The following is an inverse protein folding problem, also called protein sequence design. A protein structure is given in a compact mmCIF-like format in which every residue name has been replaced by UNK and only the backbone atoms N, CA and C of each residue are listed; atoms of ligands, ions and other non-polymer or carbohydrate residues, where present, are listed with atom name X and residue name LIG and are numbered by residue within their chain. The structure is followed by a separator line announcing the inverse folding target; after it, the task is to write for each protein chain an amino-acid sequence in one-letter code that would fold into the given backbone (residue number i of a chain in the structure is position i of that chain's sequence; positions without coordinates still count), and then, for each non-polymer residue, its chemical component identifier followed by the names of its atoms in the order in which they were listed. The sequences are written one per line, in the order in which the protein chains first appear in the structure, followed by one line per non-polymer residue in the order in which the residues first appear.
data_IF_040129409322
#
_entry.id   IF_040129409322
#
_cell.length_a   1.000
_cell.length_b   1.000
_cell.length_c   1.000
_cell.angle_alpha   90.00
_cell.angle_beta   90.00
_cell.angle_gamma   90.00
#
_symmetry.space_group_name_H-M   'P 1'
#
loop_
_entity.id
_entity.type
_entity.pdbx_description
1 polymer ?
#
# COMPACT_ATOMS: atom_id res chain seq x y z
N UNK A 1 29.62 25.81 24.33
CA UNK A 1 29.15 24.80 24.16
C UNK A 1 27.97 24.25 23.85
N UNK A 2 27.09 23.93 23.27
CA UNK A 2 25.35 23.78 23.11
C UNK A 2 24.68 22.95 24.07
N UNK A 3 24.24 23.61 24.88
CA UNK A 3 23.90 22.83 25.95
C UNK A 3 22.17 21.31 25.28
N UNK A 4 22.92 20.23 25.08
CA UNK A 4 21.83 18.58 24.53
C UNK A 4 21.07 18.57 24.87
N UNK A 5 20.82 19.16 26.75
CA UNK A 5 19.71 18.54 27.16
C UNK A 5 18.41 19.70 27.04
N UNK A 6 19.07 20.98 26.85
CA UNK A 6 17.73 21.96 26.47
C UNK A 6 17.95 22.20 25.11
N UNK A 7 18.37 21.24 24.17
CA UNK A 7 18.16 21.23 22.88
C UNK A 7 16.73 20.33 22.86
N UNK A 8 16.61 18.90 23.15
CA UNK A 8 16.39 17.77 23.69
C UNK A 8 14.64 17.91 24.23
N UNK A 9 14.94 19.07 25.09
CA UNK A 9 13.51 19.34 25.88
C UNK A 9 12.81 20.40 25.10
N UNK A 10 13.36 21.40 24.14
CA UNK A 10 13.32 22.41 23.21
C UNK A 10 12.02 21.69 21.98
N UNK A 11 12.59 20.78 21.65
CA UNK A 11 12.00 19.43 20.13
C UNK A 11 11.34 18.79 20.88
N UNK A 12 11.20 18.31 22.32
CA UNK A 12 10.32 17.17 22.97
C UNK A 12 9.14 18.27 22.92
N UNK A 13 9.32 19.59 23.71
CA UNK A 13 8.13 20.36 23.69
C UNK A 13 7.47 21.07 22.42
N UNK A 14 8.14 21.32 21.43
CA UNK A 14 7.53 21.58 20.06
C UNK A 14 7.21 20.53 19.07
N UNK A 15 7.55 19.64 19.25
CA UNK A 15 6.90 17.99 19.16
C UNK A 15 5.50 17.74 19.45
N UNK A 16 4.88 17.77 21.01
CA UNK A 16 3.96 17.24 21.85
C UNK A 16 3.01 19.06 21.19
N UNK A 17 3.70 19.72 20.87
CA UNK A 17 2.71 21.09 20.90
C UNK A 17 1.97 20.37 19.40
N UNK A 18 2.80 20.07 18.50
CA UNK A 18 2.70 20.05 16.49
C UNK A 18 1.71 18.67 17.24
N UNK A 19 2.10 17.91 17.66
CA UNK A 19 1.43 16.81 17.76
C UNK A 19 -0.25 16.73 18.01
N UNK A 20 -0.67 17.99 18.99
CA UNK A 20 -1.70 18.42 19.50
C UNK A 20 -2.47 19.56 19.20
N UNK A 21 -1.56 20.33 18.01
CA UNK A 21 -2.34 20.66 16.74
C UNK A 21 -2.95 20.37 15.66
N UNK A 22 -2.48 19.42 15.32
CA UNK A 22 -2.44 18.31 14.47
C UNK A 22 -4.07 16.97 14.65
N UNK A 23 -4.17 16.92 16.32
CA UNK A 23 -4.96 15.50 16.71
C UNK A 23 -6.13 15.93 16.54
N UNK A 24 -6.75 17.08 16.46
CA UNK A 24 -8.52 17.59 16.90
C UNK A 24 -8.98 18.35 15.82
N UNK A 25 -8.38 18.69 14.24
CA UNK A 25 -8.85 19.58 13.69
C UNK A 25 -9.14 19.44 11.81
N UNK A 26 -8.29 17.93 11.59
CA UNK A 26 -8.39 17.37 10.16
C UNK A 26 -9.18 16.43 10.61
N UNK A 27 -10.54 16.70 9.60
CA UNK A 27 -11.62 15.77 9.15
C UNK A 27 -11.24 14.41 8.38
N UNK A 28 -11.38 13.45 9.05
CA UNK A 28 -10.92 12.01 8.08
C UNK A 28 -11.42 11.98 7.00
N UNK A 29 -10.46 11.93 5.95
CA UNK A 29 -10.90 11.75 4.36
C UNK A 29 -9.99 10.85 4.17
N UNK A 30 -10.52 9.89 3.09
CA UNK A 30 -9.96 8.92 1.88
C UNK A 30 -9.06 9.71 1.10
N UNK A 31 -7.98 8.95 0.48
CA UNK A 31 -7.20 9.91 -0.52
C UNK A 31 -7.67 8.84 -2.01
N UNK A 32 -8.20 9.51 -3.08
CA UNK A 32 -8.10 8.76 -4.02
C UNK A 32 -7.24 7.91 -4.42
N UNK A 33 -7.05 6.36 -4.77
CA UNK A 33 -5.92 5.48 -4.92
C UNK A 33 -4.90 6.02 -6.26
N UNK A 34 -5.89 6.76 -7.34
CA UNK A 34 -5.24 7.00 -8.70
C UNK A 34 -4.46 8.60 -8.66
N UNK A 35 -5.03 9.29 -8.29
CA UNK A 35 -5.05 11.15 -8.18
C UNK A 35 -4.24 11.35 -7.23
N UNK A 36 -4.68 10.85 -5.61
CA UNK A 36 -4.32 10.88 -4.27
C UNK A 36 -5.03 12.45 -3.74
N UNK A 37 -6.13 12.94 -4.72
CA UNK A 37 -7.04 14.07 -4.31
C UNK A 37 -7.61 13.47 -2.60
N UNK A 38 -8.19 14.48 -1.77
CA UNK A 38 -8.99 14.04 -0.82
C UNK A 38 -10.35 13.87 -1.24
N UNK A 39 -10.90 12.95 -0.54
CA UNK A 39 -12.62 12.67 -0.71
C UNK A 39 -12.80 12.42 0.65
N UNK A 40 -14.57 12.29 0.48
CA UNK A 40 -15.30 11.95 2.02
C UNK A 40 -14.87 10.48 2.50
N UNK A 41 -15.09 9.81 3.18
CA UNK A 41 -15.05 8.92 4.30
C UNK A 41 -16.18 8.14 3.64
N UNK A 42 -17.10 8.60 3.23
CA UNK A 42 -18.28 7.78 3.01
C UNK A 42 -18.08 6.71 1.10
N UNK A 43 -17.13 7.25 0.63
CA UNK A 43 -16.91 7.13 -0.89
C UNK A 43 -16.30 5.66 -1.10
N UNK A 44 -17.00 4.77 -1.14
CA UNK A 44 -16.62 3.21 -1.99
C UNK A 44 -17.29 3.32 -2.94
N UNK A 45 -16.57 2.86 -4.22
CA UNK A 45 -15.07 2.60 -3.89
C UNK A 45 -13.70 4.01 -3.91
N UNK A 46 -12.49 3.44 -3.02
CA UNK A 46 -11.83 4.19 -2.98
C UNK A 46 -11.36 5.32 -4.35
N UNK A 47 -12.30 5.91 -4.76
CA UNK A 47 -12.13 6.51 -6.37
C UNK A 47 -12.42 7.77 -6.09
N UNK A 48 -11.67 8.91 -6.99
CA UNK A 48 -12.24 9.92 -7.09
C UNK A 48 -13.14 9.87 -8.57
N UNK A 49 -14.60 10.53 -8.30
CA UNK A 49 -15.57 10.83 -9.07
C UNK A 49 -15.44 10.71 -10.63
N UNK A 50 -13.72 10.87 -11.11
CA UNK A 50 -13.59 11.29 -12.36
C UNK A 50 -13.34 10.12 -13.32
N UNK A 51 -13.66 10.24 -14.55
CA UNK A 51 -14.30 9.11 -15.06
C UNK A 51 -12.20 8.84 -15.57
N UNK A 52 -10.89 8.97 -15.78
CA UNK A 52 -9.86 8.80 -15.92
C UNK A 52 -9.77 7.77 -14.70
N UNK A 53 -9.74 8.28 -13.46
CA UNK A 53 -9.37 7.58 -11.82
C UNK A 53 -10.11 5.97 -12.32
N UNK A 54 -11.68 5.93 -12.51
CA UNK A 54 -12.22 5.04 -12.79
C UNK A 54 -11.64 3.90 -14.03
N UNK A 55 -11.11 4.48 -14.91
CA UNK A 55 -10.95 3.63 -15.89
C UNK A 55 -9.38 3.67 -15.78
N UNK A 56 -8.33 3.97 -15.02
CA UNK A 56 -6.91 3.23 -14.67
C UNK A 56 -7.28 2.51 -13.37
N UNK A 57 -8.02 2.56 -12.87
CA UNK A 57 -8.49 1.86 -12.01
C UNK A 57 -9.05 0.20 -12.82
N UNK A 58 -9.56 0.30 -13.27
CA UNK A 58 -10.08 -1.07 -14.21
C UNK A 58 -9.19 -1.68 -14.92
N UNK A 59 -8.22 -1.02 -15.55
CA UNK A 59 -7.08 -1.42 -16.32
C UNK A 59 -6.37 -2.14 -15.38
N UNK A 60 -6.05 -1.42 -14.54
CA UNK A 60 -5.19 -1.99 -12.77
C UNK A 60 -5.35 -3.33 -12.77
N UNK A 61 -6.81 -3.61 -11.92
CA UNK A 61 -7.30 -5.01 -11.45
C UNK A 61 -7.62 -5.75 -12.77
N UNK A 62 -7.67 -5.59 -13.96
CA UNK A 62 -7.64 -6.30 -14.99
C UNK A 62 -6.02 -7.04 -14.61
N UNK A 63 -4.90 -6.31 -15.05
CA UNK A 63 -3.49 -6.31 -14.94
C UNK A 63 -3.40 -7.28 -13.97
N UNK A 64 -3.44 -6.81 -12.44
CA UNK A 64 -3.39 -7.10 -11.40
C UNK A 64 -4.25 -9.10 -11.27
N UNK A 65 -5.34 -9.00 -12.16
CA UNK A 65 -5.57 -10.36 -12.48
C UNK A 65 -4.52 -11.28 -13.57
N UNK A 66 -4.14 -10.23 -14.58
CA UNK A 66 -3.29 -11.23 -15.28
C UNK A 66 -1.94 -11.53 -14.74
N UNK A 67 -1.25 -10.70 -13.93
CA UNK A 67 -0.23 -11.03 -13.68
C UNK A 67 -0.13 -11.79 -12.08
N UNK A 68 -1.08 -12.24 -11.49
CA UNK A 68 -1.61 -12.93 -11.05
C UNK A 68 -1.37 -14.54 -11.34
N UNK A 69 -2.32 -14.50 -12.59
CA UNK A 69 -2.02 -15.86 -13.41
C UNK A 69 -1.16 -16.60 -14.25
N UNK A 70 -0.20 -15.33 -14.32
CA UNK A 70 0.74 -15.30 -14.95
C UNK A 70 1.92 -16.10 -13.80
N UNK A 71 1.82 -15.80 -12.89
CA UNK A 71 2.50 -15.81 -11.71
C UNK A 71 2.61 -17.45 -11.43
N UNK A 72 1.26 -17.66 -11.19
CA UNK A 72 1.05 -19.38 -10.71
C UNK A 72 1.40 -20.38 -12.31
N UNK A 73 1.19 -20.12 -13.32
CA UNK A 73 1.45 -20.55 -14.80
C UNK A 73 3.18 -20.55 -15.14
N UNK A 74 4.00 -19.38 -14.15
CA UNK A 74 5.20 -19.53 -13.97
C UNK A 74 5.92 -20.47 -13.40
N UNK A 75 5.71 -20.73 -11.68
CA UNK A 75 5.66 -21.20 -10.75
C UNK A 75 5.48 -22.67 -11.23
N UNK A 76 4.17 -22.88 -12.12
CA UNK A 76 3.58 -24.71 -12.25
C UNK A 76 5.10 -24.84 -13.11
N UNK A 77 5.51 -24.14 -14.25
CA UNK A 77 6.38 -24.70 -15.26
C UNK A 77 7.42 -25.05 -14.52
N UNK A 78 7.95 -24.25 -13.78
CA UNK A 78 9.27 -24.02 -13.14
C UNK A 78 9.66 -25.46 -11.79
N UNK A 79 8.13 -25.18 -11.17
CA UNK A 79 8.24 -26.03 -9.85
C UNK A 79 7.95 -27.42 -9.89
N UNK A 80 6.80 -27.88 -10.79
CA UNK A 80 6.46 -29.30 -11.13
C UNK A 80 7.30 -30.11 -11.16
N UNK A 81 8.17 -30.10 -12.88
CA UNK A 81 8.98 -30.81 -12.84
C UNK A 81 10.17 -31.01 -11.65
N UNK A 82 10.59 -30.23 -11.03
CA UNK A 82 11.60 -30.29 -9.70
C UNK A 82 10.69 -31.01 -8.72
N UNK A 83 9.41 -30.79 -8.52
CA UNK A 83 9.01 -31.85 -7.52
C UNK A 83 8.69 -33.00 -8.12
N UNK A 84 8.05 -33.35 -9.17
CA UNK A 84 8.37 -34.53 -10.13
C UNK A 84 9.54 -35.45 -9.61
N UNK A 85 10.40 -34.60 -10.23
CA UNK A 85 11.71 -35.26 -10.60
C UNK A 85 12.13 -35.70 -8.73
N UNK A 86 12.09 -34.62 -7.53
CA UNK A 86 12.30 -35.10 -6.27
C UNK A 86 11.17 -36.47 -5.84
N UNK A 87 9.76 -36.42 -5.73
CA UNK A 87 9.32 -37.38 -5.82
C UNK A 87 9.63 -38.87 -6.21
N UNK A 88 9.95 -38.45 -7.75
CA UNK A 88 10.36 -40.01 -7.97
C UNK A 88 11.94 -40.28 -6.87
N UNK A 89 12.68 -39.70 -6.75
CA UNK A 89 14.13 -40.14 -6.31
C UNK A 89 13.44 -40.46 -4.91
N UNK A 90 12.49 -39.97 -4.26
CA UNK A 90 11.95 -40.50 -2.79
C UNK A 90 11.16 -41.89 -2.92
N UNK A 91 10.54 -42.22 -3.61
CA UNK A 91 9.92 -43.01 -3.95
C UNK A 91 10.56 -44.05 -4.45
N UNK A 92 11.07 -44.28 -5.59
CA UNK A 92 12.25 -45.26 -6.08
C UNK A 92 13.39 -45.36 -5.36
#
# INVERSE_FOLDING_TARGET
MVDARKVKDMVAKKSNQFMNQMSGKVPAHKHCRICHEPIPVASEPRLCKKVECTEKHEKNEKNLKTVRIAMFVFFGIFAIPYLLALAARVMG
#
